data_IF_162189636476
#
_entry.id   IF_162189636476
#
_cell.length_a   1.000
_cell.length_b   1.000
_cell.length_c   1.000
_cell.angle_alpha   90.00
_cell.angle_beta   90.00
_cell.angle_gamma   90.00
#
_symmetry.space_group_name_H-M   'P 1'
#
loop_
_entity.id
_entity.type
_entity.pdbx_description
1 polymer ?
#
# COMPACT_ATOMS: atom_id res chain seq x y z
N UNK A 1 13.55 -3.11 14.19
CA UNK A 1 12.88 -1.96 13.42
C UNK A 1 14.02 -0.19 13.19
N UNK A 2 13.68 0.47 12.49
CA UNK A 2 14.40 1.50 12.05
C UNK A 2 14.57 2.59 12.65
N UNK A 3 15.14 3.72 13.35
CA UNK A 3 15.00 4.96 14.39
C UNK A 3 14.19 5.41 13.61
N UNK A 4 14.43 5.69 12.32
CA UNK A 4 14.01 6.72 11.39
C UNK A 4 14.47 8.18 11.53
N UNK A 5 15.26 8.32 12.45
CA UNK A 5 16.48 9.48 13.19
C UNK A 5 17.25 9.87 12.41
N UNK A 6 17.72 8.88 10.97
CA UNK A 6 18.45 9.40 10.07
C UNK A 6 18.09 9.87 8.61
N UNK A 7 17.96 11.44 8.07
CA UNK A 7 16.83 11.34 7.19
C UNK A 7 18.13 11.32 5.89
N UNK A 8 19.26 11.51 6.60
CA UNK A 8 20.70 12.07 5.48
C UNK A 8 20.82 10.63 4.86
N UNK A 9 20.64 9.57 5.00
CA UNK A 9 20.77 8.24 4.91
C UNK A 9 19.63 7.64 4.63
N UNK A 10 18.78 7.50 3.62
CA UNK A 10 17.61 6.88 3.56
C UNK A 10 17.90 5.09 3.58
N UNK A 11 17.21 4.45 4.72
CA UNK A 11 17.49 2.81 4.41
C UNK A 11 16.46 2.32 3.10
N UNK A 12 17.08 1.55 2.24
CA UNK A 12 16.05 0.64 1.54
C UNK A 12 16.07 -1.07 1.98
N UNK A 13 15.44 -1.32 1.75
CA UNK A 13 14.02 -2.37 2.24
C UNK A 13 14.95 -3.31 0.92
N UNK A 14 15.54 -2.94 -0.13
CA UNK A 14 16.11 -3.93 -1.15
C UNK A 14 17.25 -4.85 -0.38
N UNK A 15 17.52 -4.00 0.37
CA UNK A 15 19.26 -4.88 1.11
C UNK A 15 19.12 -6.05 2.05
N UNK A 16 17.48 -5.81 2.58
CA UNK A 16 17.10 -7.01 3.55
C UNK A 16 15.51 -7.88 3.43
N UNK A 17 15.88 -7.74 1.95
CA UNK A 17 14.68 -8.99 1.48
C UNK A 17 15.14 -10.26 2.11
N UNK A 18 14.46 -11.11 2.32
CA UNK A 18 14.55 -12.60 2.51
C UNK A 18 13.88 -13.06 1.71
N UNK A 19 14.32 -14.65 1.38
CA UNK A 19 13.30 -15.49 0.29
C UNK A 19 13.08 -16.57 1.21
N UNK A 20 12.39 -17.36 0.73
CA UNK A 20 11.47 -18.42 1.19
C UNK A 20 10.71 -18.52 2.84
N UNK A 21 10.45 -17.58 3.13
CA UNK A 21 9.34 -17.11 4.05
C UNK A 21 8.33 -17.75 3.98
N UNK A 22 7.47 -18.48 4.95
CA UNK A 22 6.28 -18.58 4.94
C UNK A 22 5.20 -17.90 4.68
N UNK A 23 5.47 -16.55 5.04
CA UNK A 23 4.17 -15.70 4.60
C UNK A 23 4.66 -15.16 2.89
N UNK A 24 5.56 -15.02 2.16
CA UNK A 24 5.66 -15.14 0.95
C UNK A 24 5.58 -16.11 0.30
N UNK A 25 5.30 -17.98 0.43
CA UNK A 25 5.26 -18.60 -0.05
C UNK A 25 3.73 -19.09 0.07
N UNK A 26 2.89 -18.03 1.20
CA UNK A 26 1.64 -18.31 1.28
C UNK A 26 1.22 -17.22 0.29
N UNK A 27 1.94 -16.20 0.14
CA UNK A 27 1.15 -14.69 -0.36
C UNK A 27 1.26 -15.62 -2.16
N UNK A 28 1.48 -16.10 -2.27
CA UNK A 28 2.32 -16.67 -3.62
C UNK A 28 1.97 -17.63 -4.16
N UNK A 29 0.83 -18.42 -3.18
CA UNK A 29 -0.13 -19.53 -3.07
C UNK A 29 -1.59 -19.01 -2.79
N UNK A 30 -1.73 -17.75 -2.67
CA UNK A 30 -2.54 -17.05 -2.88
C UNK A 30 -2.58 -16.32 -4.17
N UNK A 31 -2.10 -16.47 -5.07
CA UNK A 31 -1.82 -15.78 -6.16
C UNK A 31 -1.10 -14.38 -6.54
N UNK A 32 -0.45 -13.87 -5.53
CA UNK A 32 0.60 -12.63 -5.43
C UNK A 32 1.88 -12.79 -6.01
N UNK A 33 1.99 -12.38 -7.26
CA UNK A 33 3.07 -12.47 -7.61
C UNK A 33 4.39 -11.27 -7.55
N UNK A 34 4.57 -10.54 -7.29
CA UNK A 34 4.66 -9.05 -6.68
C UNK A 34 4.42 -8.93 -5.01
N UNK A 35 5.14 -8.17 -4.45
CA UNK A 35 5.04 -7.23 -3.07
C UNK A 35 5.92 -6.29 -3.18
N UNK A 36 5.44 -5.01 -2.29
CA UNK A 36 5.95 -3.75 -1.84
C UNK A 36 6.60 -3.68 -0.32
N UNK A 37 7.45 -3.55 -0.32
CA UNK A 37 7.93 -3.39 1.11
C UNK A 37 9.02 -2.27 1.61
N UNK A 38 8.31 -1.52 2.78
CA UNK A 38 8.80 -0.31 3.06
C UNK A 38 10.04 -1.58 4.29
N UNK A 39 11.14 -0.84 4.82
CA UNK A 39 11.65 -0.95 5.89
C UNK A 39 10.62 -0.76 6.85
N UNK A 40 11.02 -1.75 7.91
CA UNK A 40 9.65 -1.61 8.88
C UNK A 40 10.35 -0.45 10.19
N UNK A 41 9.95 0.44 10.52
CA UNK A 41 9.88 1.22 11.25
C UNK A 41 8.38 1.74 12.55
N UNK A 42 8.44 1.78 13.50
CA UNK A 42 7.23 3.20 14.55
C UNK A 42 8.23 4.39 14.62
N UNK A 43 8.51 4.83 13.31
CA UNK A 43 9.22 6.41 13.70
C UNK A 43 8.55 7.14 12.65
N UNK A 44 9.02 8.33 12.43
CA UNK A 44 8.29 9.32 11.60
C UNK A 44 8.68 8.89 10.13
N UNK A 45 9.91 8.44 10.04
CA UNK A 45 10.77 8.00 8.55
C UNK A 45 11.20 6.58 8.43
N UNK A 46 11.06 6.04 7.38
CA UNK A 46 10.92 4.65 7.29
C UNK A 46 12.17 4.37 6.23
N UNK A 47 12.19 4.97 5.01
CA UNK A 47 12.79 5.03 4.08
C UNK A 47 12.58 4.60 3.15
N UNK A 48 13.41 3.79 2.06
CA UNK A 48 12.75 3.72 0.76
C UNK A 48 12.36 2.10 0.37
N UNK A 49 10.99 1.79 -0.06
CA UNK A 49 10.20 0.41 -0.27
C UNK A 49 11.15 -0.31 -1.48
N UNK A 50 11.24 -1.38 -1.15
CA UNK A 50 11.49 -2.25 -2.66
C UNK A 50 10.08 -2.93 -3.58
N UNK A 51 9.99 -2.84 -4.70
CA UNK A 51 9.26 -3.73 -5.35
C UNK A 51 9.75 -5.54 -5.82
N UNK A 52 9.69 -6.25 -5.28
CA UNK A 52 10.54 -7.69 -6.08
C UNK A 52 9.12 -8.64 -6.43
N UNK A 53 9.64 -9.78 -6.53
CA UNK A 53 8.90 -11.44 -6.94
C UNK A 53 8.86 -11.81 -6.35
N UNK A 54 7.98 -12.81 -5.60
CA UNK A 54 7.46 -13.42 -4.51
C UNK A 54 8.13 -14.94 -4.83
N UNK A 55 8.24 -15.60 -6.34
CA UNK A 55 8.39 -16.66 -6.47
C UNK A 55 9.97 -17.04 -6.88
N UNK A 56 10.71 -15.68 -6.79
CA UNK A 56 12.23 -14.99 -6.69
C UNK A 56 12.94 -16.06 -5.14
N UNK A 57 14.05 -17.59 -6.30
CA UNK A 57 14.72 -17.49 -5.27
C UNK A 57 16.18 -17.15 -5.19
N UNK A 58 16.30 -15.48 -5.73
CA UNK A 58 18.01 -15.27 -6.01
C UNK A 58 17.39 -13.47 -5.80
N UNK A 59 18.43 -12.55 -5.20
CA UNK A 59 18.43 -11.42 -5.25
C UNK A 59 18.87 -10.74 -6.68
N UNK A 60 18.94 -11.39 -7.51
CA UNK A 60 19.27 -10.58 -8.54
C UNK A 60 18.07 -10.31 -9.79
N UNK A 61 17.66 -11.65 -9.49
CA UNK A 61 16.19 -11.77 -10.31
C UNK A 61 15.37 -11.34 -9.48
N UNK A 62 14.85 -11.24 -8.16
CA UNK A 62 13.94 -10.91 -7.56
C UNK A 62 13.59 -9.62 -7.89
N UNK A 63 14.65 -8.59 -7.70
CA UNK A 63 14.30 -7.08 -7.38
C UNK A 63 13.98 -6.42 -8.61
N UNK A 64 12.57 -6.02 -9.04
CA UNK A 64 11.43 -5.23 -10.05
C UNK A 64 12.08 -3.57 -10.10
N UNK A 65 11.57 -3.34 -8.39
CA UNK A 65 12.35 -1.73 -8.40
C UNK A 65 12.82 -1.82 -7.13
N UNK A 66 14.03 -1.23 -7.13
CA UNK A 66 14.64 -1.00 -5.80
C UNK A 66 14.50 0.09 -4.80
N UNK A 67 13.91 1.31 -5.59
CA UNK A 67 13.32 2.52 -5.20
C UNK A 67 11.70 2.34 -6.06
N UNK A 68 10.63 1.81 -5.11
CA UNK A 68 9.26 1.68 -5.37
C UNK A 68 8.26 3.10 -4.68
N UNK A 69 9.14 3.60 -3.51
CA UNK A 69 8.19 4.37 -3.02
C UNK A 69 9.69 4.97 -1.46
N UNK A 70 9.18 6.19 -1.34
CA UNK A 70 9.54 6.87 -0.26
C UNK A 70 8.23 6.92 1.14
N UNK A 71 8.50 6.25 2.11
CA UNK A 71 7.68 5.75 3.03
C UNK A 71 7.86 6.76 4.43
N UNK A 72 6.65 7.31 4.95
CA UNK A 72 6.77 8.05 6.28
C UNK A 72 5.32 7.85 7.17
N UNK A 73 5.68 7.72 8.56
CA UNK A 73 4.17 7.81 9.32
C UNK A 73 3.91 9.44 10.09
N UNK A 74 2.94 9.11 10.02
CA UNK A 74 2.07 10.93 11.07
C UNK A 74 1.23 10.35 12.05
N UNK A 75 1.29 10.43 13.16
CA UNK A 75 0.24 10.09 14.04
C UNK A 75 1.46 9.71 15.15
N UNK A 76 0.24 9.75 16.24
CA UNK A 76 0.70 9.46 17.90
C UNK A 76 1.80 8.36 17.80
N UNK A 77 2.16 7.13 17.46
CA UNK A 77 3.75 6.04 17.82
C UNK A 77 4.23 6.51 17.13
N UNK A 78 4.55 7.31 15.86
CA UNK A 78 5.72 7.70 15.39
C UNK A 78 6.23 9.47 16.23
N UNK A 79 5.69 9.49 16.98
CA UNK A 79 6.63 10.57 17.71
C UNK A 79 7.56 10.14 18.00
N UNK A 80 8.79 10.90 17.74
CA UNK A 80 10.18 10.95 18.44
C UNK A 80 10.64 12.13 18.81
N UNK A 81 11.57 11.84 19.87
CA UNK A 81 12.19 13.58 20.19
C UNK A 81 12.65 14.36 19.49
N UNK A 82 12.84 14.50 18.08
CA UNK A 82 13.40 15.45 16.99
C UNK A 82 11.74 15.69 16.45
N UNK A 83 10.96 14.81 16.39
CA UNK A 83 9.41 14.64 16.08
C UNK A 83 7.87 14.77 16.79
N UNK A 84 7.99 15.17 18.17
CA UNK A 84 7.23 14.88 19.48
C UNK A 84 5.68 15.22 19.19
N UNK A 85 5.37 16.05 18.03
CA UNK A 85 4.17 16.27 17.73
C UNK A 85 3.74 16.14 16.42
N UNK A 86 2.34 15.35 15.65
CA UNK A 86 2.00 15.75 15.14
C UNK A 86 2.81 17.29 13.91
N UNK A 87 2.19 18.08 14.45
CA UNK A 87 2.86 19.57 13.89
C UNK A 87 4.08 19.63 13.31
N UNK A 88 4.99 18.75 14.13
CA UNK A 88 6.78 18.79 13.86
C UNK A 88 6.89 17.60 12.89
N UNK A 89 5.91 16.80 12.57
CA UNK A 89 6.22 15.48 11.98
C UNK A 89 5.55 16.44 10.44
N UNK A 90 4.39 17.10 10.03
CA UNK A 90 3.96 17.54 9.10
C UNK A 90 5.12 18.86 8.23
N UNK A 91 5.61 19.24 9.43
CA UNK A 91 6.54 20.54 9.01
C UNK A 91 7.76 19.83 8.61
N UNK A 92 8.26 18.56 9.16
CA UNK A 92 9.48 17.99 8.54
C UNK A 92 9.13 17.35 7.51
N UNK A 93 8.47 17.01 6.91
CA UNK A 93 7.85 16.52 5.94
C UNK A 93 8.00 17.28 4.34
N UNK A 94 7.36 18.46 4.75
CA UNK A 94 7.12 19.54 4.02
C UNK A 94 8.69 20.19 4.09
N UNK A 95 9.18 20.07 4.70
CA UNK A 95 11.08 20.56 4.65
C UNK A 95 11.93 19.53 3.60
N UNK A 96 11.34 18.36 4.16
CA UNK A 96 12.13 17.22 3.79
C UNK A 96 12.02 17.68 1.97
N UNK A 97 10.34 17.53 1.32
CA UNK A 97 10.19 18.12 0.19
C UNK A 97 10.74 19.51 -0.24
N UNK A 98 10.77 20.44 0.55
CA UNK A 98 10.61 21.24 -0.40
C UNK A 98 12.21 22.14 0.17
N UNK A 99 12.44 22.32 1.00
CA UNK A 99 13.68 23.44 1.50
C UNK A 99 15.00 22.46 1.63
N UNK A 100 14.79 21.35 2.04
CA UNK A 100 15.83 20.09 2.83
C UNK A 100 16.10 18.84 1.17
N UNK A 101 15.85 19.16 0.31
CA UNK A 101 15.79 18.30 -0.99
C UNK A 101 16.76 18.27 -1.74
N UNK A 102 18.20 19.02 -0.77
CA UNK A 102 19.67 18.62 -1.36
C UNK A 102 20.01 17.61 -0.53
N UNK A 103 19.21 17.66 0.86
CA UNK A 103 20.18 16.94 1.79
C UNK A 103 20.52 15.22 1.00
N UNK A 104 19.14 14.46 0.02
CA UNK A 104 19.88 13.64 -0.45
C UNK A 104 19.08 13.18 -1.76
N UNK A 105 19.19 12.75 -3.00
CA UNK A 105 18.73 13.04 -4.48
C UNK A 105 17.13 12.46 -4.16
N UNK A 106 17.11 11.29 -3.57
CA UNK A 106 15.51 11.43 -3.28
C UNK A 106 14.90 12.07 -3.07
N UNK A 107 14.79 12.96 -2.17
CA UNK A 107 13.86 13.96 -1.85
C UNK A 107 13.68 15.31 -3.15
N UNK A 108 14.76 15.19 -4.28
CA UNK A 108 14.54 16.22 -5.38
C UNK A 108 13.66 15.03 -5.82
N UNK A 109 14.04 13.17 -6.09
CA UNK A 109 13.05 13.19 -7.10
C UNK A 109 11.26 13.03 -6.62
N UNK A 110 11.10 12.52 -5.36
CA UNK A 110 9.79 12.61 -4.61
C UNK A 110 9.00 14.19 -5.16
N UNK A 111 9.81 15.16 -4.64
CA UNK A 111 9.93 16.73 -4.89
C UNK A 111 9.12 16.86 -6.04
N UNK A 112 9.76 16.25 -7.37
CA UNK A 112 9.21 16.45 -8.52
C UNK A 112 8.30 15.36 -9.09
N UNK A 113 8.22 14.45 -8.36
CA UNK A 113 6.75 13.49 -8.25
C UNK A 113 7.09 12.23 -9.40
N UNK A 114 8.53 12.50 -9.11
CA UNK A 114 9.37 11.15 -10.31
C UNK A 114 9.00 9.54 -9.24
N UNK A 115 9.79 10.21 -7.87
CA UNK A 115 8.99 8.65 -6.96
C UNK A 115 7.44 9.11 -6.09
N UNK A 116 7.05 8.26 -5.99
CA UNK A 116 5.95 8.03 -5.13
C UNK A 116 6.32 8.57 -3.74
N UNK A 117 5.65 9.47 -2.48
CA UNK A 117 5.47 9.29 -1.22
C UNK A 117 4.23 8.83 -0.59
N UNK A 118 4.52 7.96 0.16
CA UNK A 118 3.92 7.43 1.27
C UNK A 118 3.47 7.82 2.25
N UNK A 119 2.58 8.48 3.28
CA UNK A 119 2.22 8.65 4.53
C UNK A 119 1.49 7.72 4.87
N UNK A 120 1.94 7.06 5.86
CA UNK A 120 0.85 6.47 6.79
C UNK A 120 0.71 7.22 8.29
N UNK A 121 -1.00 7.32 7.58
CA UNK A 121 -1.90 7.60 8.39
C UNK A 121 -3.41 7.62 8.61
N UNK A 122 -4.06 6.81 9.70
CA UNK A 122 -5.52 6.50 9.76
C UNK A 122 -6.45 7.78 9.89
N UNK A 123 -5.80 8.88 11.02
CA UNK A 123 -7.32 10.18 11.29
C UNK A 123 -7.57 11.09 10.10
N UNK A 124 -8.61 11.44 10.30
CA UNK A 124 -9.32 12.39 9.19
C UNK A 124 -8.50 13.82 9.41
N UNK A 125 -8.18 14.29 10.56
CA UNK A 125 -7.82 15.53 10.72
C UNK A 125 -5.99 15.69 10.17
N UNK A 126 -5.44 14.44 10.59
CA UNK A 126 -3.72 14.30 9.65
C UNK A 126 -3.80 14.65 8.29
N UNK A 127 -5.38 13.67 7.79
CA UNK A 127 -5.40 13.73 6.02
C UNK A 127 -5.57 14.86 5.31
N UNK A 128 -6.50 15.45 6.42
CA UNK A 128 -7.27 16.90 6.07
C UNK A 128 -5.81 18.30 5.83
N UNK A 129 -5.18 18.08 6.76
CA UNK A 129 -3.79 18.34 6.96
C UNK A 129 -2.80 18.25 5.33
N UNK A 130 -2.28 16.85 5.44
CA UNK A 130 -1.83 16.45 4.10
C UNK A 130 -2.48 17.08 3.15
N UNK A 131 -3.78 17.13 2.42
CA UNK A 131 -4.20 17.49 1.44
C UNK A 131 -4.71 18.81 1.02
N UNK A 132 -4.35 19.77 2.50
CA UNK A 132 -3.68 20.70 1.94
C UNK A 132 -2.94 21.03 1.93
N UNK A 133 -1.73 20.42 2.85
CA UNK A 133 -0.05 20.78 2.52
C UNK A 133 0.12 20.38 0.72
N UNK A 134 -0.72 18.67 0.25
CA UNK A 134 -0.63 18.60 -1.24
C UNK A 134 -1.03 19.98 -2.04
N UNK A 135 -2.19 21.03 -1.76
CA UNK A 135 -2.61 21.98 -2.43
C UNK A 135 -1.39 22.92 -2.30
N UNK A 136 -1.23 23.40 -1.37
CA UNK A 136 -0.41 24.38 -1.20
C UNK A 136 1.28 24.78 -1.66
N UNK A 137 1.74 23.30 -0.80
CA UNK A 137 3.00 23.17 -1.50
C UNK A 137 3.79 22.30 -1.90
N UNK A 138 3.05 21.29 -2.34
CA UNK A 138 3.24 19.75 -2.86
C UNK A 138 2.56 19.56 -3.90
N UNK A 139 2.55 20.44 -4.75
CA UNK A 139 1.60 19.82 -5.49
C UNK A 139 1.82 19.74 -6.99
N UNK A 140 3.05 19.51 -7.24
CA UNK A 140 3.48 18.58 -8.10
C UNK A 140 3.83 16.94 -7.57
N UNK A 141 4.05 16.87 -6.08
CA UNK A 141 4.79 15.59 -5.37
C UNK A 141 3.75 14.70 -5.75
N UNK A 142 4.04 13.31 -6.19
CA UNK A 142 2.51 12.04 -6.12
C UNK A 142 2.50 11.80 -4.69
N UNK A 143 1.89 12.40 -3.72
CA UNK A 143 1.71 11.99 -2.23
C UNK A 143 0.67 10.89 -2.52
N UNK A 144 0.82 9.42 -1.97
CA UNK A 144 -0.44 9.15 -1.57
C UNK A 144 -0.36 8.60 0.03
N UNK A 145 -1.44 8.08 0.72
CA UNK A 145 -1.89 7.42 2.20
C UNK A 145 -1.91 6.52 1.98
N UNK A 146 -1.65 5.84 3.09
CA UNK A 146 -1.63 4.09 3.56
C UNK A 146 -1.86 4.16 5.00
N UNK A 147 -2.72 3.04 5.32
CA UNK A 147 -4.47 3.40 6.35
C UNK A 147 -5.63 3.75 6.01
N UNK A 148 -5.71 4.72 6.71
CA UNK A 148 -6.90 5.86 6.17
C UNK A 148 -8.50 5.03 6.50
N UNK A 149 -8.48 4.61 7.97
CA UNK A 149 -9.48 4.35 8.31
C UNK A 149 -10.22 5.09 8.65
N UNK A 150 -9.84 6.64 8.55
CA UNK A 150 -10.93 7.65 8.94
C UNK A 150 -10.89 8.26 7.48
N UNK A 151 -10.12 7.69 6.63
CA UNK A 151 -10.07 8.37 5.32
C UNK A 151 -11.74 8.38 4.59
N UNK A 152 -12.43 7.60 4.88
CA UNK A 152 -13.99 8.29 4.40
C UNK A 152 -14.29 9.34 4.50
N UNK A 153 -14.56 9.91 5.58
CA UNK A 153 -14.52 10.96 6.12
C UNK A 153 -14.07 12.60 5.34
N UNK A 154 -13.59 12.04 4.67
CA UNK A 154 -12.25 13.69 4.16
C UNK A 154 -12.41 12.55 2.47
N UNK A 155 -13.21 11.88 1.81
CA UNK A 155 -12.73 11.89 0.47
C UNK A 155 -13.26 12.41 -0.45
N UNK A 156 -14.26 13.38 -0.35
CA UNK A 156 -13.91 15.11 -2.15
C UNK A 156 -12.96 15.18 -1.38
N UNK A 157 -12.28 15.45 -0.54
CA UNK A 157 -11.27 16.21 -0.43
C UNK A 157 -9.78 15.60 -1.24
N UNK A 158 -9.74 14.06 -0.76
CA UNK A 158 -8.73 13.14 -1.40
C UNK A 158 -9.37 13.46 -2.67
N UNK A 159 -10.32 13.05 -3.63
CA UNK A 159 -10.49 13.08 -5.14
C UNK A 159 -9.87 14.34 -5.43
N UNK A 160 -10.33 15.23 -5.31
CA UNK A 160 -10.40 16.96 -5.45
C UNK A 160 -9.12 17.47 -5.60
N UNK A 161 -7.97 16.63 -4.76
CA UNK A 161 -6.57 16.92 -4.03
C UNK A 161 -5.97 15.67 -5.41
N UNK A 162 -6.45 14.71 -6.14
CA UNK A 162 -5.86 13.57 -6.37
C UNK A 162 -5.08 12.76 -5.78
N UNK A 163 -5.11 12.66 -4.73
CA UNK A 163 -4.50 11.70 -3.30
C UNK A 163 -4.77 10.69 -3.53
N UNK A 164 -4.11 9.45 -4.24
CA UNK A 164 -5.14 8.03 -3.85
C UNK A 164 -4.74 7.31 -2.73
N UNK A 165 -5.67 6.78 -2.14
CA UNK A 165 -4.89 5.55 -1.35
C UNK A 165 -5.09 4.32 -0.84
N UNK A 166 -4.00 3.66 0.15
CA UNK A 166 -4.20 2.15 -0.02
C UNK A 166 -4.73 1.69 1.16
N UNK A 167 -5.65 1.41 1.66
CA UNK A 167 -6.29 1.06 2.81
C UNK A 167 -5.09 -0.22 3.68
N UNK A 168 -4.94 0.17 4.56
CA UNK A 168 -4.28 -1.21 5.96
C UNK A 168 -4.89 -2.32 6.40
N UNK A 169 -6.32 -2.03 6.36
CA UNK A 169 -7.48 -3.25 6.18
C UNK A 169 -8.88 -2.90 5.50
N UNK A 170 -9.33 -3.99 5.06
CA UNK A 170 -10.46 -3.60 4.23
C UNK A 170 -11.94 -3.76 4.77
N UNK A 171 -11.75 -3.91 6.53
CA UNK A 171 -12.45 -3.14 7.71
C UNK A 171 -12.11 -2.21 8.30
N UNK A 172 -13.28 -1.67 9.11
CA UNK A 172 -12.42 -1.04 10.43
C UNK A 172 -12.33 -2.44 11.35
N UNK A 173 -10.90 -1.45 11.95
CA UNK A 173 -10.05 -2.46 12.52
C UNK A 173 -9.52 -1.23 13.68
N UNK A 174 -10.40 -0.71 14.54
CA UNK A 174 -10.27 0.43 15.64
C UNK A 174 -9.06 0.67 16.66
N UNK A 175 -7.89 -0.16 16.50
CA UNK A 175 -6.88 -0.77 17.42
C UNK A 175 -6.27 0.75 18.21
N UNK A 176 -6.17 1.84 17.77
CA UNK A 176 -5.67 2.81 18.27
C UNK A 176 -6.66 4.00 17.98
N UNK A 177 -6.23 4.93 18.99
CA UNK A 177 -7.15 5.81 18.99
C UNK A 177 -7.54 7.15 17.61
N UNK A 178 -6.56 6.61 16.06
CA UNK A 178 -6.62 7.68 15.89
C UNK A 178 -7.56 7.10 14.57
N UNK A 179 -7.73 5.49 14.63
CA UNK A 179 -8.69 5.16 13.93
C UNK A 179 -10.53 4.95 14.79
N UNK A 180 -10.18 5.47 15.80
CA UNK A 180 -12.01 5.51 16.68
C UNK A 180 -12.93 5.81 15.66
N UNK A 181 -12.86 6.38 14.45
CA UNK A 181 -14.44 7.02 13.60
C UNK A 181 -13.88 5.82 12.24
N UNK A 182 -13.43 4.51 12.44
CA UNK A 182 -13.34 4.20 11.67
C UNK A 182 -14.73 3.32 11.17
N UNK A 183 -15.53 3.27 9.64
CA UNK A 183 -16.62 2.70 9.35
C UNK A 183 -16.89 1.62 9.50
N UNK A 184 -17.83 0.63 10.34
CA UNK A 184 -17.82 -0.58 10.89
C UNK A 184 -17.99 -1.33 9.74
N UNK A 185 -19.29 -0.41 8.52
CA UNK A 185 -19.49 -1.33 7.44
C UNK A 185 -20.74 -2.16 7.63
N UNK A 186 -21.21 -2.73 6.74
CA UNK A 186 -22.65 -3.65 7.09
C UNK A 186 -22.28 -4.91 7.66
N UNK A 187 -23.71 -5.67 8.55
CA UNK A 187 -25.28 -4.49 8.59
C UNK A 187 -24.98 -3.20 9.63
N UNK A 188 -24.10 -2.92 10.49
CA UNK A 188 -24.25 -2.16 11.21
C UNK A 188 -24.62 -0.17 10.29
N UNK A 189 -23.45 -0.41 9.26
CA UNK A 189 -24.05 0.89 8.68
C UNK A 189 -23.84 0.19 6.57
N UNK A 190 -24.42 0.98 6.06
CA UNK A 190 -24.96 0.67 4.64
C UNK A 190 -23.78 0.37 3.54
N UNK A 191 -22.28 0.72 4.17
CA UNK A 191 -21.48 1.09 3.27
C UNK A 191 -19.97 0.39 3.95
N UNK A 192 -19.22 0.77 3.04
CA UNK A 192 -17.73 0.19 3.80
C UNK A 192 -16.98 1.48 3.37
N UNK A 193 -16.13 1.77 4.74
CA UNK A 193 -15.38 2.83 3.92
C UNK A 193 -14.72 2.89 2.73
N UNK A 194 -14.29 1.58 1.82
CA UNK A 194 -13.79 1.78 0.93
C UNK A 194 -14.66 2.13 -0.15
N UNK A 195 -16.03 1.83 0.03
CA UNK A 195 -17.03 1.96 -0.71
C UNK A 195 -17.51 3.86 -1.46
N UNK A 196 -17.21 4.10 0.27
CA UNK A 196 -17.25 5.80 0.27
C UNK A 196 -16.48 6.64 -0.57
N UNK A 197 -14.69 5.92 -0.44
CA UNK A 197 -13.96 6.42 -1.12
C UNK A 197 -13.86 6.23 -2.85
N UNK A 198 -14.58 4.83 -3.32
CA UNK A 198 -14.45 4.81 -4.69
C UNK A 198 -15.79 5.55 -5.27
N UNK A 199 -16.54 5.61 -4.79
CA UNK A 199 -17.78 6.51 -5.56
C UNK A 199 -17.66 7.87 -4.81
N UNK A 200 -16.74 8.18 -4.29
CA UNK A 200 -15.73 9.91 -4.67
C UNK A 200 -14.82 9.72 -5.68
N UNK A 201 -14.63 8.81 -6.29
CA UNK A 201 -13.66 8.91 -7.10
C UNK A 201 -12.38 8.61 -6.84
N UNK A 202 -11.76 8.37 -5.38
CA UNK A 202 -10.62 8.19 -5.17
C UNK A 202 -10.12 6.74 -5.77
N UNK A 203 -8.74 6.66 -5.70
CA UNK A 203 -8.21 5.86 -6.01
C UNK A 203 -7.89 4.99 -5.06
N UNK A 204 -8.40 3.36 -5.15
CA UNK A 204 -8.22 2.98 -3.67
C UNK A 204 -7.41 1.63 -3.82
N UNK A 205 -6.50 1.26 -3.34
CA UNK A 205 -5.39 0.01 -3.15
C UNK A 205 -5.63 -0.62 -1.79
N UNK A 206 -5.76 -2.02 -1.94
CA UNK A 206 -5.65 -2.70 -0.22
C UNK A 206 -4.18 -3.21 -0.17
N UNK A 207 -3.68 -2.66 1.22
CA UNK A 207 -2.35 -3.36 1.89
C UNK A 207 -2.71 -4.38 2.72
N UNK A 208 -1.89 -5.14 3.14
CA UNK A 208 -1.85 -5.98 4.79
C UNK A 208 -0.67 -5.03 5.21
N UNK A 209 -0.56 -4.70 6.36
CA UNK A 209 -0.06 -4.21 7.97
C UNK A 209 -0.06 -5.13 8.61
N UNK A 210 0.26 -6.73 8.32
CA UNK A 210 0.16 -7.27 9.76
C UNK A 210 1.27 -8.39 9.18
N UNK A 211 2.31 -8.32 10.57
CA UNK A 211 3.33 -9.01 10.90
C UNK A 211 2.95 -10.54 11.37
N UNK A 212 1.80 -10.52 11.71
CA UNK A 212 1.36 -11.68 12.91
C UNK A 212 0.35 -12.40 11.75
N UNK A 213 -0.41 -11.96 11.42
CA UNK A 213 -1.80 -12.54 10.10
C UNK A 213 -1.45 -12.47 8.89
N UNK A 214 -1.59 -13.94 8.07
CA UNK A 214 -1.43 -14.29 6.80
C UNK A 214 -2.65 -13.63 6.19
N UNK A 215 -3.47 -12.63 6.37
CA UNK A 215 -4.19 -11.79 5.70
C UNK A 215 -3.88 -11.60 4.30
N UNK A 216 -2.55 -11.72 3.79
CA UNK A 216 -1.77 -11.53 2.35
C UNK A 216 -2.84 -12.47 1.26
N UNK A 217 -3.16 -13.92 1.94
CA UNK A 217 -3.64 -14.68 1.23
C UNK A 217 -5.25 -14.37 0.74
N UNK A 218 -5.59 -13.93 1.68
CA UNK A 218 -7.34 -13.48 1.34
C UNK A 218 -7.18 -12.25 0.30
N UNK A 219 -6.30 -11.33 0.54
CA UNK A 219 -6.14 -9.57 -0.14
C UNK A 219 -6.94 -9.79 -1.34
N UNK A 220 -7.25 -10.72 -2.46
CA UNK A 220 -8.16 -10.90 -3.62
C UNK A 220 -9.36 -10.99 -3.05
N UNK A 221 -9.78 -12.06 -2.35
CA UNK A 221 -11.44 -12.33 -2.19
C UNK A 221 -11.62 -11.28 -0.79
N UNK A 222 -10.96 -10.65 -0.22
CA UNK A 222 -11.19 -9.33 0.41
C UNK A 222 -11.40 -8.04 -0.20
N UNK A 223 -10.83 -7.90 -1.38
CA UNK A 223 -11.02 -7.24 -2.90
C UNK A 223 -12.62 -7.33 -3.35
N UNK A 224 -12.94 -8.61 -3.14
CA UNK A 224 -13.95 -8.61 -3.47
C UNK A 224 -14.76 -8.34 -2.84
N UNK A 225 -14.82 -8.28 -1.04
CA UNK A 225 -15.35 -8.17 -0.49
C UNK A 225 -16.18 -6.29 -0.50
N UNK A 226 -15.01 -5.55 -0.45
CA UNK A 226 -14.82 -4.16 -0.91
C UNK A 226 -15.46 -4.42 -1.78
N UNK A 227 -15.54 -4.71 -3.04
CA UNK A 227 -16.62 -4.43 -4.02
C UNK A 227 -17.69 -5.43 -4.10
N UNK A 228 -18.32 -5.26 -3.21
CA UNK A 228 -19.74 -5.93 -2.96
C UNK A 228 -20.76 -5.99 -4.60
N UNK A 229 -20.10 -4.81 -5.33
CA UNK A 229 -21.32 -4.76 -6.58
C UNK A 229 -19.97 -5.58 -8.08
N UNK A 230 -18.96 -6.00 -7.62
CA UNK A 230 -18.23 -7.34 -7.83
C UNK A 230 -19.20 -8.51 -8.00
N UNK A 231 -19.42 -8.89 -6.55
CA UNK A 231 -19.99 -9.99 -6.60
C UNK A 231 -21.51 -10.24 -7.40
N UNK A 232 -22.25 -9.01 -7.66
CA UNK A 232 -23.13 -9.40 -8.77
C UNK A 232 -22.86 -8.48 -10.15
N UNK A 233 -21.72 -8.51 -10.75
CA UNK A 233 -21.13 -8.51 -12.38
C UNK A 233 -21.33 -9.88 -12.74
N UNK A 234 -21.66 -10.38 -13.86
CA UNK A 234 -21.73 -11.27 -14.72
C UNK A 234 -19.71 -12.07 -14.58
N UNK A 235 -19.46 -13.18 -14.57
CA UNK A 235 -18.18 -13.88 -14.68
C UNK A 235 -17.66 -13.51 -15.92
N UNK A 236 -16.67 -12.90 -16.16
CA UNK A 236 -16.23 -11.99 -17.41
C UNK A 236 -16.13 -10.90 -17.10
N UNK A 237 -16.45 -10.13 -16.10
CA UNK A 237 -16.40 -8.60 -15.94
C UNK A 237 -15.05 -8.57 -15.32
N UNK A 238 -14.06 -7.15 -16.05
CA UNK A 238 -12.66 -6.98 -15.77
C UNK A 238 -13.04 -6.43 -14.56
N UNK A 239 -12.72 -7.20 -13.08
CA UNK A 239 -12.60 -6.42 -11.81
C UNK A 239 -11.47 -5.47 -12.50
N UNK A 240 -12.26 -3.85 -11.47
CA UNK A 240 -10.83 -2.62 -11.68
C UNK A 240 -9.79 -3.15 -10.86
N UNK A 241 -9.13 -3.71 -11.30
CA UNK A 241 -7.46 -3.73 -10.83
C UNK A 241 -6.73 -3.27 -9.66
N UNK A 242 -7.22 -3.10 -8.89
CA UNK A 242 -6.61 -2.46 -7.65
C UNK A 242 -4.78 -2.15 -7.71
N UNK A 243 -4.60 -1.92 -8.93
CA UNK A 243 -3.27 -1.98 -9.60
C UNK A 243 -2.25 -0.67 -8.81
N UNK A 244 -2.06 -1.37 -7.29
CA UNK A 244 -1.29 -0.52 -6.74
C UNK A 244 0.44 -0.15 -7.64
N UNK A 245 0.52 -1.01 -8.32
CA UNK A 245 1.87 -0.37 -9.30
C UNK A 245 1.57 0.42 -10.63
N UNK A 246 0.51 0.33 -10.71
CA UNK A 246 -0.01 1.34 -11.33
C UNK A 246 -0.29 2.75 -10.80
N UNK A 247 -0.61 2.96 -9.38
CA UNK A 247 -0.25 3.75 -8.53
C UNK A 247 0.97 4.53 -8.22
N UNK A 248 1.64 3.45 -8.19
CA UNK A 248 3.24 3.95 -7.99
C UNK A 248 4.02 4.23 -8.96
N UNK A 249 3.34 3.68 -10.06
CA UNK A 249 4.51 3.65 -11.33
C UNK A 249 5.34 2.56 -11.99
N UNK A 250 5.07 1.55 -11.40
CA UNK A 250 6.06 0.48 -11.54
C UNK A 250 5.66 -0.11 -13.10
N UNK A 251 6.55 -0.88 -13.52
CA UNK A 251 6.64 -1.18 -14.70
C UNK A 251 5.31 -2.36 -15.09
N UNK A 252 4.85 -2.24 -15.85
CA UNK A 252 3.77 -3.21 -16.09
C UNK A 252 4.39 -4.87 -17.09
N UNK A 253 4.46 -5.70 -16.17
CA UNK A 253 4.84 -7.04 -16.41
C UNK A 253 3.79 -8.21 -16.99
N UNK A 254 4.42 -9.18 -17.77
CA UNK A 254 2.87 -10.09 -18.02
C UNK A 254 2.92 -11.14 -17.51
N UNK A 255 2.33 -11.02 -15.98
CA UNK A 255 2.28 -11.91 -15.07
C UNK A 255 1.19 -12.24 -15.16
N UNK A 256 0.38 -13.62 -15.01
CA UNK A 256 -0.65 -14.09 -15.56
C UNK A 256 -1.18 -14.76 -14.33
N UNK A 257 -2.31 -14.82 -13.25
CA UNK A 257 -2.54 -16.02 -12.16
C UNK A 257 -4.20 -16.76 -12.69
N UNK A 258 -4.13 -17.76 -13.15
CA UNK A 258 -5.14 -18.32 -13.36
C UNK A 258 -6.04 -19.03 -12.38
N UNK A 259 -6.97 -18.98 -11.99
CA UNK A 259 -7.59 -19.62 -10.45
C UNK A 259 -8.86 -20.26 -11.02
N UNK A 260 -8.98 -21.46 -9.85
CA UNK A 260 -10.29 -22.20 -10.56
C UNK A 260 -11.20 -21.48 -9.73
N UNK A 261 -12.99 -21.26 -10.34
CA UNK A 261 -13.18 -19.70 -9.76
C UNK A 261 -12.74 -18.93 -10.04
N UNK A 262 -13.61 -17.76 -9.26
CA UNK A 262 -13.85 -16.20 -9.51
C UNK A 262 -13.09 -16.24 -8.18
N UNK A 263 -11.80 -15.32 -8.04
CA UNK A 263 -10.38 -15.17 -7.33
C UNK A 263 -11.28 -14.18 -5.98
N UNK A 264 -12.48 -13.60 -6.53
CA UNK A 264 -13.74 -13.31 -5.08
C UNK A 264 -14.00 -13.72 -4.18
N UNK A 265 -14.18 -15.20 -4.47
CA UNK A 265 -14.62 -16.27 -3.88
C UNK A 265 -13.86 -16.81 -2.44
N UNK A 266 -14.28 -17.27 -1.73
CA UNK A 266 -13.43 -17.68 -0.89
C UNK A 266 -13.28 -19.36 -1.27
N UNK A 267 -13.64 -19.68 -2.30
CA UNK A 267 -13.52 -21.10 -2.84
C UNK A 267 -12.53 -21.19 -3.60
N UNK A 268 -11.59 -19.98 -4.55
CA UNK A 268 -11.02 -20.20 -5.27
C UNK A 268 -9.55 -20.61 -4.92
N UNK A 269 -8.85 -21.24 -5.86
CA UNK A 269 -7.65 -22.08 -5.49
C UNK A 269 -6.87 -21.17 -7.00
N UNK A 270 -5.41 -21.42 -6.37
CA UNK A 270 -4.74 -20.80 -7.83
C UNK A 270 -4.11 -22.38 -8.51
N UNK A 271 -4.91 -22.29 -9.79
CA UNK A 271 -4.51 -23.32 -10.41
C UNK A 271 -3.36 -23.28 -11.59
N UNK A 272 -2.73 -21.79 -11.64
CA UNK A 272 -1.54 -21.73 -12.89
C UNK A 272 -1.10 -20.07 -12.18
N UNK A 273 0.58 -20.40 -11.98
CA UNK A 273 0.94 -18.96 -11.90
C UNK A 273 1.78 -19.10 -13.37
N UNK A 274 1.52 -18.26 -14.11
CA UNK A 274 2.91 -17.58 -14.77
C UNK A 274 3.63 -16.57 -14.75
N UNK A 275 4.62 -16.20 -14.71
CA UNK A 275 5.59 -15.52 -14.55
C UNK A 275 6.98 -14.85 -15.95
N UNK A 276 7.46 -13.96 -15.91
CA UNK A 276 8.38 -13.52 -16.81
C UNK A 276 8.50 -14.71 -18.42
N UNK A 277 7.40 -15.08 -18.51
CA UNK A 277 7.56 -16.01 -20.20
C UNK A 277 7.44 -17.52 -19.61
N UNK A 278 7.23 -17.72 -18.35
CA UNK A 278 7.20 -19.47 -17.90
C UNK A 278 6.26 -19.62 -17.28
N UNK A 279 5.78 -20.95 -17.39
CA UNK A 279 4.75 -21.59 -16.00
C UNK A 279 5.68 -21.98 -14.81
N UNK A 280 5.70 -20.90 -13.82
CA UNK A 280 6.18 -21.46 -12.35
C UNK A 280 5.75 -22.12 -11.25
N UNK A 281 4.34 -22.13 -11.42
CA UNK A 281 3.92 -23.14 -10.78
C UNK A 281 1.97 -23.91 -11.19
N UNK A 282 2.24 -24.80 -11.25
CA UNK A 282 0.74 -25.71 -11.66
C UNK A 282 0.44 -26.36 -10.92
N UNK A 283 -1.04 -26.34 -10.25
CA UNK A 283 -2.13 -27.12 -9.53
C UNK A 283 -3.47 -27.87 -9.65
N UNK A 284 -3.26 -28.97 -9.65
CA UNK A 284 -2.59 -29.91 -8.94
C UNK A 284 -0.84 -30.27 -9.73
N UNK A 285 0.19 -30.60 -9.14
CA UNK A 285 1.22 -30.98 -10.25
C UNK A 285 0.50 -31.48 -11.11
N UNK A 286 1.51 -31.58 -12.23
CA UNK A 286 1.35 -32.63 -13.53
C UNK A 286 1.46 -34.36 -13.04
N UNK A 287 2.23 -34.33 -11.95
CA UNK A 287 2.62 -35.92 -11.06
C UNK A 287 1.72 -36.42 -10.11
N UNK A 288 0.45 -35.36 -9.58
CA UNK A 288 -0.45 -35.82 -8.74
C UNK A 288 -1.45 -36.21 -8.87
#
# INVERSE_FOLDING_TARGET
MSRGNDWAQPSSSALGIRFGGIHLERAYLGGLTRIITPPLSESFFHGLSTCFRLGATDYDNAIISDQAALHFTIGHDAKQPETPTITSQINLLQQLLTTRKSLHSIYSLTASGALPVIVHTDNRDTIGSLIHLKRTTLNVTNLMIMGGSEAHLVAHGLASANIPIILGSWSCVPLFWESRQCLPGPPLTDQLGAQILMDAGVKVALSNWDDTNEQSRANLFLGGCMDCRARKRKPGARSRECESGGMLGLPKMPDMVLYEGTPFEFSASVALVFESGSVRRCWPGPDE
#
